data_IF_876455532121
#
_entry.id   IF_876455532121
#
_cell.length_a   1.000
_cell.length_b   1.000
_cell.length_c   1.000
_cell.angle_alpha   90.00
_cell.angle_beta   90.00
_cell.angle_gamma   90.00
#
_symmetry.space_group_name_H-M   'P 1'
#
loop_
_entity.id
_entity.type
_entity.pdbx_description
1 polymer ?
#
# COMPACT_ATOMS: atom_id res chain seq x y z
N UNK A 1 3.10 21.73 0.31
CA UNK A 1 1.40 20.85 0.79
C UNK A 1 1.30 20.24 0.04
N UNK A 2 1.34 19.70 -1.09
CA UNK A 2 0.49 19.15 -2.12
C UNK A 2 1.05 17.68 -1.46
N UNK A 3 2.09 17.51 -1.64
CA UNK A 3 3.23 16.53 -0.88
C UNK A 3 2.45 15.98 -0.23
N UNK A 4 2.45 16.52 1.19
CA UNK A 4 2.25 16.40 2.49
C UNK A 4 0.81 15.79 2.76
N UNK A 5 -0.03 16.23 1.27
CA UNK A 5 -1.59 15.62 1.89
C UNK A 5 -1.74 14.05 0.65
N UNK A 6 -0.63 13.85 -0.36
CA UNK A 6 -0.72 12.97 -0.64
C UNK A 6 0.02 11.75 0.10
N UNK A 7 0.79 11.91 0.83
CA UNK A 7 1.41 10.99 1.90
C UNK A 7 0.51 10.87 2.83
N UNK A 8 -0.38 11.56 3.65
CA UNK A 8 -1.29 11.59 4.41
C UNK A 8 -2.78 10.62 3.86
N UNK A 9 -2.81 10.88 2.46
CA UNK A 9 -4.08 10.54 1.83
C UNK A 9 -3.53 8.74 1.53
N UNK A 10 -2.16 8.27 1.21
CA UNK A 10 -1.59 7.22 1.17
C UNK A 10 -1.89 6.21 2.80
N UNK A 11 -0.98 6.98 4.08
CA UNK A 11 -1.33 6.56 5.42
C UNK A 11 -2.68 6.23 5.57
N UNK A 12 -3.69 7.20 5.26
CA UNK A 12 -5.59 6.68 5.62
C UNK A 12 -5.76 5.27 4.69
N UNK A 13 -5.32 5.35 3.71
CA UNK A 13 -5.92 4.08 3.17
C UNK A 13 -5.31 2.79 3.77
N UNK A 14 -3.86 2.97 4.01
CA UNK A 14 -3.44 2.02 4.98
C UNK A 14 -4.21 1.78 5.72
N UNK A 15 -4.23 2.71 6.40
CA UNK A 15 -4.90 2.45 7.89
C UNK A 15 -6.25 2.55 7.77
N UNK A 16 -6.82 2.36 6.89
CA UNK A 16 -7.91 1.81 6.41
C UNK A 16 -7.87 0.69 6.10
N UNK A 17 -7.11 0.06 5.82
CA UNK A 17 -6.81 -1.55 5.37
C UNK A 17 -6.80 -2.23 6.27
N UNK A 18 -5.73 -2.14 7.08
CA UNK A 18 -5.49 -2.77 8.29
C UNK A 18 -6.61 -2.93 9.13
N UNK A 19 -7.31 -1.62 9.50
CA UNK A 19 -8.72 -1.62 10.22
C UNK A 19 -10.14 -2.33 10.07
N UNK A 20 -9.92 -2.65 8.23
CA UNK A 20 -11.01 -3.89 8.06
C UNK A 20 -10.19 -4.70 7.83
N UNK A 21 -9.31 -4.89 8.33
CA UNK A 21 -8.62 -6.60 7.82
C UNK A 21 -8.22 -7.01 6.37
N UNK A 22 -8.25 -5.59 5.79
CA UNK A 22 -8.28 -6.39 4.16
C UNK A 22 -6.89 -6.91 3.77
N UNK A 23 -7.37 -7.93 3.32
CA UNK A 23 -6.05 -8.90 2.75
C UNK A 23 -5.14 -8.51 1.60
N UNK A 24 -5.66 -7.45 0.76
CA UNK A 24 -4.92 -7.36 -0.10
C UNK A 24 -5.01 -5.65 -0.69
N UNK A 25 -3.85 -4.70 -0.33
CA UNK A 25 -3.94 -3.87 -0.90
C UNK A 25 -3.48 -3.67 -2.46
N UNK A 26 -4.40 -3.33 -3.11
CA UNK A 26 -4.09 -3.13 -4.84
C UNK A 26 -3.42 -1.61 -5.33
N UNK A 27 -2.11 -1.62 -6.09
CA UNK A 27 -1.61 -0.37 -5.94
C UNK A 27 -0.63 -0.84 -7.43
N UNK A 28 -1.00 0.78 -7.90
CA UNK A 28 0.47 0.30 -9.20
C UNK A 28 1.83 1.22 -8.69
N UNK A 29 1.35 2.35 -7.42
CA UNK A 29 2.57 3.11 -6.63
C UNK A 29 3.49 2.29 -6.31
N UNK A 30 4.53 2.79 -6.24
CA UNK A 30 5.83 2.18 -5.59
C UNK A 30 6.56 3.11 -4.67
N UNK A 31 6.14 4.09 -4.50
CA UNK A 31 7.21 4.86 -3.60
C UNK A 31 7.97 5.94 -4.49
N UNK A 32 8.11 5.50 -5.64
CA UNK A 32 9.43 5.92 -6.67
C UNK A 32 10.46 7.28 -6.41
N UNK A 33 9.41 8.46 -6.22
CA UNK A 33 9.75 9.34 -6.15
C UNK A 33 10.05 10.62 -5.33
N UNK A 34 9.29 9.55 -4.26
CA UNK A 34 9.45 10.34 -2.31
C UNK A 34 10.47 9.74 -1.65
N UNK A 35 11.62 8.74 -2.02
CA UNK A 35 12.07 8.20 -1.39
C UNK A 35 11.64 7.24 0.30
N UNK A 36 12.85 7.17 0.64
CA UNK A 36 12.58 6.68 2.16
C UNK A 36 11.33 7.17 3.13
N UNK A 37 11.14 8.55 2.78
CA UNK A 37 10.21 9.05 3.04
C UNK A 37 8.58 8.63 3.00
N UNK A 38 8.20 8.04 2.17
CA UNK A 38 6.67 7.70 1.74
C UNK A 38 6.14 6.57 2.55
N UNK A 39 5.14 6.39 2.53
CA UNK A 39 4.48 5.07 3.40
C UNK A 39 4.74 3.72 2.56
N UNK A 40 4.18 4.00 0.95
CA UNK A 40 4.66 3.54 -0.23
C UNK A 40 5.92 2.90 -0.64
N UNK A 41 6.96 3.31 0.59
CA UNK A 41 8.70 3.06 0.31
C UNK A 41 8.42 1.60 0.40
N UNK A 42 9.33 0.63 -0.21
CA UNK A 42 10.13 -0.61 -0.45
C UNK A 42 10.04 -1.24 1.29
N UNK A 43 10.38 -0.67 1.77
CA UNK A 43 10.89 -0.89 3.39
C UNK A 43 9.93 -0.68 4.22
N UNK A 44 8.72 0.75 4.13
CA UNK A 44 7.76 0.26 4.89
C UNK A 44 6.49 -0.72 4.36
N UNK A 45 6.43 -0.87 2.85
CA UNK A 45 5.76 -1.77 2.41
C UNK A 45 6.28 -3.18 3.37
N UNK A 46 7.38 -3.82 3.47
CA UNK A 46 8.07 -4.95 4.06
C UNK A 46 7.48 -4.96 5.38
N UNK A 47 7.49 -3.96 5.75
CA UNK A 47 7.20 -3.90 7.48
C UNK A 47 5.46 -4.04 7.36
N UNK A 48 4.66 -3.30 6.70
CA UNK A 48 3.50 -3.14 6.61
C UNK A 48 3.32 -5.05 6.70
N UNK A 49 3.58 -5.61 5.51
CA UNK A 49 3.36 -6.92 4.83
C UNK A 49 3.45 -7.96 6.48
N UNK A 50 4.88 -7.73 6.62
CA UNK A 50 5.13 -8.68 7.79
C UNK A 50 4.35 -8.55 9.56
N UNK A 51 4.59 -7.22 9.63
CA UNK A 51 3.10 -6.80 11.28
C UNK A 51 1.62 -6.98 10.80
N UNK A 52 1.09 -6.77 9.47
CA UNK A 52 -0.21 -6.15 9.90
C UNK A 52 -0.56 -7.21 8.14
N UNK A 53 0.01 -8.23 7.88
CA UNK A 53 -0.84 -9.06 7.18
C UNK A 53 -1.44 -8.43 5.53
N UNK A 54 -0.87 -7.47 5.28
CA UNK A 54 -1.36 -6.83 4.02
C UNK A 54 -0.27 -7.24 2.74
N UNK A 55 -0.97 -7.49 2.17
CA UNK A 55 -0.12 -7.94 0.79
C UNK A 55 -0.65 -6.90 -0.64
N UNK A 56 0.90 -6.50 -0.62
CA UNK A 56 0.79 -5.50 -1.80
C UNK A 56 1.04 -5.92 -3.32
N UNK A 57 0.06 -6.14 -3.97
CA UNK A 57 -0.51 -6.37 -5.02
C UNK A 57 -0.61 -5.53 -6.32
N UNK A 58 -0.28 -6.44 -8.00
CA UNK A 58 -0.89 -5.29 -8.97
C UNK A 58 -2.30 -5.45 -9.21
N UNK A 59 -2.63 -4.88 -9.92
CA UNK A 59 -3.81 -4.81 -10.67
C UNK A 59 -3.97 -6.35 -11.66
N UNK A 60 -2.72 -6.37 -11.90
CA UNK A 60 -2.70 -7.86 -12.89
C UNK A 60 -2.73 -8.70 -11.56
N UNK A 61 -2.40 -8.67 -10.62
CA UNK A 61 -2.23 -10.23 -9.72
C UNK A 61 -3.79 -9.93 -9.26
N UNK A 62 -4.01 -8.86 -8.91
CA UNK A 62 -5.52 -8.93 -8.29
C UNK A 62 -6.65 -9.49 -9.59
N UNK A 63 -6.63 -9.45 -10.90
CA UNK A 63 -7.52 -9.61 -11.89
C UNK A 63 -6.94 -11.85 -11.45
N UNK A 64 -6.34 -11.82 -11.64
CA UNK A 64 -5.40 -13.26 -11.29
C UNK A 64 -6.30 -13.84 -10.33
N UNK A 65 -6.04 -13.18 -9.00
CA UNK A 65 -6.86 -13.45 -7.72
C UNK A 65 -8.75 -13.77 -7.48
N UNK A 66 -9.13 -12.98 -9.13
CA UNK A 66 -10.55 -12.72 -9.06
C UNK A 66 -11.24 -13.87 -10.27
N UNK A 67 -10.30 -14.26 -10.82
CA UNK A 67 -10.46 -14.74 -12.23
C UNK A 67 -10.03 -16.62 -11.63
N UNK A 68 -9.39 -16.75 -11.02
CA UNK A 68 -9.27 -18.53 -10.11
C UNK A 68 -10.62 -18.63 -9.70
#
# INVERSE_FOLDING_TARGET
MIKAFAEWADGDAIAFHIAYSNEYFCTRDQGKNVGQGSVMSKKNRKWLEEDYSIKFISPEDLEKILTA
#
